data_IF_391205345541
#
_entry.id   IF_391205345541
#
_cell.length_a   1.000
_cell.length_b   1.000
_cell.length_c   1.000
_cell.angle_alpha   90.00
_cell.angle_beta   90.00
_cell.angle_gamma   90.00
#
_symmetry.space_group_name_H-M   'P 1'
#
loop_
_entity.id
_entity.type
_entity.pdbx_description
1 polymer ?
#
# COMPACT_ATOMS: atom_id res chain seq x y z
N UNK A 1 4.25 -8.54 17.41
CA UNK A 1 5.06 -9.38 16.88
C UNK A 1 4.29 -8.80 15.54
N UNK A 2 4.14 -8.04 14.67
CA UNK A 2 4.30 -7.47 13.80
C UNK A 2 4.30 -8.53 12.56
N UNK A 3 3.33 -9.44 11.88
CA UNK A 3 3.04 -10.06 11.04
C UNK A 3 3.55 -8.84 9.43
N UNK A 4 4.57 -8.31 9.23
CA UNK A 4 4.90 -7.97 8.19
C UNK A 4 4.62 -9.17 7.00
N UNK A 5 3.91 -9.16 6.20
CA UNK A 5 3.19 -9.71 5.12
C UNK A 5 3.90 -8.79 4.41
N UNK A 6 5.22 -8.57 3.99
CA UNK A 6 5.45 -8.32 2.89
C UNK A 6 5.49 -9.34 2.48
N UNK A 7 5.20 -9.86 1.30
CA UNK A 7 5.28 -10.14 -0.02
C UNK A 7 6.27 -9.61 -0.91
N UNK A 8 7.25 -10.76 -0.53
CA UNK A 8 8.46 -10.00 -1.15
C UNK A 8 8.15 -10.11 -2.86
N UNK A 9 8.46 -9.19 -3.07
CA UNK A 9 7.87 -9.04 -4.61
C UNK A 9 9.45 -10.06 -5.29
N UNK A 10 8.34 -11.17 -6.43
CA UNK A 10 9.20 -12.04 -6.56
C UNK A 10 8.92 -12.04 -8.16
N UNK A 11 10.07 -12.41 -8.74
CA UNK A 11 9.78 -13.25 -10.26
C UNK A 11 9.74 -14.54 -10.39
N UNK A 12 8.86 -14.55 -11.23
CA UNK A 12 9.16 -16.53 -11.61
C UNK A 12 10.37 -17.06 -11.48
N UNK A 13 10.57 -18.05 -10.66
CA UNK A 13 11.77 -19.06 -10.33
C UNK A 13 13.20 -19.27 -12.24
N UNK A 14 12.61 -19.32 -13.04
CA UNK A 14 13.32 -19.35 -14.24
C UNK A 14 13.94 -17.99 -14.46
N UNK A 15 13.09 -17.03 -14.40
CA UNK A 15 14.11 -15.79 -14.65
C UNK A 15 14.82 -15.29 -13.71
N UNK A 16 14.84 -15.38 -12.38
CA UNK A 16 15.89 -15.24 -11.08
C UNK A 16 16.93 -15.51 -12.20
N UNK A 17 17.46 -16.56 -12.76
CA UNK A 17 18.69 -16.79 -13.05
C UNK A 17 19.14 -15.90 -13.87
N UNK A 18 18.17 -15.27 -14.42
CA UNK A 18 18.66 -13.55 -15.42
C UNK A 18 18.97 -12.71 -14.73
N UNK A 19 18.71 -12.73 -13.54
CA UNK A 19 18.88 -11.23 -12.65
C UNK A 19 17.84 -10.09 -12.77
N UNK A 20 16.68 -10.86 -13.14
CA UNK A 20 15.83 -9.84 -13.32
C UNK A 20 15.13 -9.71 -12.00
N UNK A 21 14.45 -8.65 -11.60
CA UNK A 21 13.81 -7.88 -10.03
C UNK A 21 12.25 -7.66 -10.84
N UNK A 22 11.49 -7.35 -9.86
CA UNK A 22 10.34 -7.03 -10.12
C UNK A 22 10.23 -5.26 -10.79
N UNK A 23 9.65 -5.29 -11.39
CA UNK A 23 9.46 -3.22 -12.40
C UNK A 23 10.92 -3.45 -13.00
N UNK A 24 11.55 -4.52 -13.36
CA UNK A 24 12.93 -3.97 -14.30
C UNK A 24 12.12 -4.19 -15.57
N UNK A 25 12.82 -3.47 -16.64
CA UNK A 25 11.76 -2.92 -18.03
C UNK A 25 12.66 -3.97 -18.90
N UNK A 26 11.60 -5.17 -19.47
CA UNK A 26 11.69 -5.89 -20.56
C UNK A 26 11.35 -6.11 -21.36
N UNK A 27 11.80 -6.90 -22.32
CA UNK A 27 11.45 -7.32 -23.76
C UNK A 27 11.05 -8.82 -23.05
N UNK A 28 9.91 -9.06 -23.90
CA UNK A 28 9.40 -10.31 -24.13
C UNK A 28 9.26 -10.77 -25.71
N UNK A 29 9.53 -11.56 -26.34
CA UNK A 29 9.66 -12.29 -27.37
C UNK A 29 8.50 -13.52 -27.59
N UNK A 30 7.88 -13.14 -28.70
CA UNK A 30 6.94 -14.36 -29.10
C UNK A 30 6.96 -14.35 -30.47
N UNK A 31 7.60 -15.73 -31.35
CA UNK A 31 7.80 -15.62 -32.40
C UNK A 31 8.20 -14.74 -32.97
N UNK A 32 7.71 -13.85 -33.72
CA UNK A 32 7.88 -12.65 -34.55
C UNK A 32 7.28 -11.32 -33.76
N UNK A 33 6.71 -11.41 -32.60
CA UNK A 33 6.07 -10.25 -32.32
C UNK A 33 7.14 -10.36 -31.02
N UNK A 34 7.34 -8.69 -30.51
CA UNK A 34 8.14 -8.25 -29.31
C UNK A 34 7.03 -7.48 -28.46
N UNK A 35 7.39 -7.21 -27.49
CA UNK A 35 6.39 -6.85 -26.17
C UNK A 35 7.60 -6.55 -25.43
N UNK A 36 7.50 -4.95 -25.09
CA UNK A 36 8.20 -4.29 -24.10
C UNK A 36 7.35 -3.60 -22.71
N UNK A 37 7.64 -3.67 -21.83
CA UNK A 37 6.91 -3.50 -20.42
C UNK A 37 7.89 -3.73 -18.97
N UNK A 38 6.95 -2.71 -18.41
CA UNK A 38 7.61 -3.05 -16.87
C UNK A 38 7.61 -5.11 -16.85
N UNK A 39 8.25 -5.71 -15.91
CA UNK A 39 8.24 -6.85 -15.40
C UNK A 39 7.45 -7.01 -13.76
N UNK A 40 5.81 -7.56 -14.09
CA UNK A 40 5.24 -7.54 -12.49
C UNK A 40 5.47 -8.52 -12.00
N UNK A 41 5.30 -8.45 -10.73
CA UNK A 41 5.97 -9.47 -9.33
C UNK A 41 5.07 -10.70 -9.97
N UNK A 42 5.55 -11.80 -9.91
CA UNK A 42 5.13 -13.05 -9.49
C UNK A 42 3.91 -12.75 -8.71
N UNK A 43 2.05 -13.14 -8.96
CA UNK A 43 1.54 -13.63 -8.16
C UNK A 43 1.16 -15.19 -7.84
N UNK A 44 0.65 -15.46 -6.55
CA UNK A 44 0.68 -16.36 -5.98
C UNK A 44 -0.51 -17.46 -7.33
N UNK A 45 -1.46 -16.62 -7.90
CA UNK A 45 -2.33 -17.86 -8.43
C UNK A 45 -1.93 -18.09 -9.79
N UNK A 46 -0.30 -17.33 -10.97
CA UNK A 46 0.10 -17.62 -11.86
C UNK A 46 1.57 -18.92 -11.54
N UNK A 47 1.99 -19.00 -10.67
CA UNK A 47 3.26 -19.46 -10.39
C UNK A 47 4.31 -19.39 -10.83
N UNK A 48 5.07 -19.83 -11.24
CA UNK A 48 6.52 -19.96 -11.97
C UNK A 48 6.63 -20.16 -13.42
N UNK A 49 5.28 -20.59 -14.14
CA UNK A 49 4.94 -20.67 -15.62
C UNK A 49 4.53 -19.42 -16.43
N UNK A 50 4.23 -18.80 -15.71
CA UNK A 50 3.99 -17.29 -16.39
C UNK A 50 4.79 -16.20 -16.39
N UNK A 51 5.39 -15.28 -17.46
CA UNK A 51 5.93 -13.87 -16.86
C UNK A 51 4.91 -13.42 -16.98
N UNK A 52 4.32 -12.08 -16.58
CA UNK A 52 3.64 -10.85 -16.37
C UNK A 52 4.63 -9.50 -16.62
N UNK A 53 4.04 -8.48 -18.21
CA UNK A 53 4.44 -7.66 -18.25
C UNK A 53 3.24 -6.14 -18.33
N UNK A 54 3.65 -5.49 -17.83
CA UNK A 54 2.67 -4.06 -17.66
C UNK A 54 3.23 -3.22 -19.04
N UNK A 55 2.86 -3.20 -20.49
CA UNK A 55 2.89 -2.37 -21.37
C UNK A 55 2.78 -0.68 -20.78
N UNK A 56 3.45 0.14 -21.92
CA UNK A 56 3.37 1.48 -21.86
C UNK A 56 1.79 1.81 -21.80
N UNK A 57 1.50 1.13 -22.58
CA UNK A 57 -0.38 1.88 -22.67
C UNK A 57 -1.08 1.70 -21.44
N UNK A 58 -0.22 0.98 -20.20
CA UNK A 58 -1.09 0.65 -19.00
C UNK A 58 -1.63 -1.02 -18.91
N UNK A 59 -1.61 -1.92 -19.94
CA UNK A 59 -2.37 -3.15 -20.08
C UNK A 59 -1.33 -3.83 -19.25
N UNK A 60 -1.44 -4.93 -18.66
CA UNK A 60 -0.68 -5.75 -17.87
C UNK A 60 -1.02 -7.13 -19.39
N UNK A 61 -0.13 -7.93 -19.66
CA UNK A 61 0.09 -9.14 -20.07
C UNK A 61 0.70 -9.91 -19.60
N UNK A 62 0.17 -11.50 -19.86
CA UNK A 62 0.63 -12.52 -19.09
C UNK A 62 1.25 -13.53 -20.42
N UNK A 63 2.27 -14.23 -20.32
CA UNK A 63 3.07 -15.24 -21.37
C UNK A 63 3.10 -16.34 -20.68
N UNK A 64 3.18 -17.32 -21.22
CA UNK A 64 3.79 -18.75 -20.63
C UNK A 64 5.27 -18.73 -20.68
N UNK A 65 6.32 -18.75 -19.94
CA UNK A 65 7.78 -18.53 -19.82
C UNK A 65 8.15 -19.97 -20.89
N UNK A 66 7.32 -21.27 -21.33
CA UNK A 66 7.66 -22.07 -22.52
C UNK A 66 7.76 -21.72 -23.73
N UNK A 67 7.11 -20.55 -23.88
CA UNK A 67 6.95 -20.03 -25.00
C UNK A 67 7.16 -18.68 -25.49
N UNK A 68 8.07 -18.03 -24.86
CA UNK A 68 8.80 -16.75 -24.84
C UNK A 68 10.00 -17.12 -24.39
N UNK A 69 10.67 -15.59 -25.17
CA UNK A 69 11.97 -15.52 -24.54
C UNK A 69 12.02 -13.76 -23.86
N UNK A 70 12.60 -13.79 -22.31
CA UNK A 70 12.96 -12.59 -22.09
C UNK A 70 13.92 -12.42 -21.71
N UNK A 71 14.19 -10.67 -22.35
CA UNK A 71 15.58 -10.38 -22.04
C UNK A 71 15.50 -8.71 -20.82
N UNK A 72 16.32 -8.52 -20.70
CA UNK A 72 16.40 -7.01 -19.85
C UNK A 72 17.02 -6.25 -21.16
N UNK A 73 16.06 -5.04 -21.04
CA UNK A 73 16.33 -3.74 -21.42
C UNK A 73 17.01 -2.90 -20.56
N UNK A 74 16.36 -2.28 -19.23
CA UNK A 74 16.58 -1.52 -18.01
C UNK A 74 16.52 -1.72 -16.53
N UNK A 75 17.22 -1.90 -15.84
CA UNK A 75 17.13 -2.31 -14.42
C UNK A 75 15.75 -1.33 -13.93
N UNK A 76 15.53 -1.71 -12.98
CA UNK A 76 14.26 -0.69 -12.35
C UNK A 76 15.32 0.62 -11.33
N UNK A 77 14.82 1.95 -12.10
CA UNK A 77 14.95 3.29 -10.99
C UNK A 77 14.36 3.05 -9.81
N UNK A 78 15.20 3.04 -8.92
CA UNK A 78 14.43 3.41 -7.54
C UNK A 78 13.25 4.93 -8.11
N UNK A 79 12.18 4.25 -7.56
CA UNK A 79 11.35 5.42 -7.82
C UNK A 79 11.30 6.48 -6.24
N UNK A 80 12.42 7.91 -6.70
CA UNK A 80 12.50 8.57 -5.87
C UNK A 80 10.85 9.47 -5.54
N UNK A 81 10.17 8.73 -4.59
CA UNK A 81 9.03 9.51 -4.15
C UNK A 81 9.92 11.26 -4.04
N UNK A 82 8.83 12.47 -4.86
CA UNK A 82 8.82 14.02 -4.53
C UNK A 82 9.27 14.05 -3.28
N UNK A 83 10.60 14.98 -2.88
CA UNK A 83 10.34 15.51 -1.62
C UNK A 83 9.15 16.57 -1.26
N UNK A 84 8.41 16.27 -0.74
CA UNK A 84 6.94 16.75 -0.13
C UNK A 84 7.20 17.97 0.26
N UNK A 85 6.38 19.10 -0.58
CA UNK A 85 6.34 20.77 0.05
C UNK A 85 5.71 20.84 1.27
N UNK A 86 5.92 21.08 2.61
CA UNK A 86 5.39 21.53 3.72
C UNK A 86 4.22 22.10 3.65
N UNK A 87 3.30 21.61 4.30
CA UNK A 87 2.46 22.44 4.17
C UNK A 87 2.50 23.22 5.56
N UNK A 88 1.80 24.55 4.84
CA UNK A 88 1.42 25.13 6.35
C UNK A 88 0.31 25.19 7.33
N UNK A 89 0.29 24.18 8.12
CA UNK A 89 -0.50 24.16 9.17
C UNK A 89 -1.28 25.35 9.79
N UNK A 90 -2.92 26.13 9.93
CA UNK A 90 -3.00 26.72 10.96
C UNK A 90 -3.10 26.21 12.10
N UNK A 91 -2.49 27.60 13.49
CA UNK A 91 -2.11 26.92 14.23
C UNK A 91 -3.47 27.00 15.61
N UNK A 92 -4.33 27.05 15.02
CA UNK A 92 -5.61 27.36 15.92
C UNK A 92 -6.51 26.48 15.89
N UNK A 93 -6.26 25.07 14.66
CA UNK A 93 -7.04 23.91 14.40
C UNK A 93 -7.21 23.03 15.97
N UNK A 94 -8.47 22.62 15.68
CA UNK A 94 -8.75 21.65 16.65
C UNK A 94 -7.43 20.07 16.59
N UNK A 95 -7.04 18.97 17.46
CA UNK A 95 -6.22 18.45 17.25
C UNK A 95 -6.80 16.66 17.40
N UNK A 96 -6.75 16.51 15.94
CA UNK A 96 -7.32 15.22 15.41
C UNK A 96 -6.42 13.87 15.39
N UNK A 97 -6.28 12.89 15.93
CA UNK A 97 -5.35 11.25 15.67
C UNK A 97 -6.39 10.60 14.59
N UNK A 98 -5.21 10.13 13.70
CA UNK A 98 -6.26 8.94 12.80
C UNK A 98 -5.78 7.66 13.71
N UNK A 99 -5.95 6.84 13.50
CA UNK A 99 -5.49 5.51 14.41
C UNK A 99 -5.79 4.91 13.11
N UNK A 100 -4.91 3.84 12.42
CA UNK A 100 -5.03 3.08 11.24
C UNK A 100 -5.00 1.63 12.19
N UNK A 101 -6.05 0.72 11.57
CA UNK A 101 -6.37 -0.61 12.06
C UNK A 101 -6.32 -1.25 10.61
N UNK A 102 -5.70 -1.02 9.69
CA UNK A 102 -6.07 -1.34 7.84
C UNK A 102 -7.14 -1.04 7.28
N UNK A 103 -7.72 -1.77 6.22
CA UNK A 103 -8.51 -1.27 5.21
C UNK A 103 -8.27 -0.05 4.18
N UNK A 104 -8.72 -0.23 3.14
CA UNK A 104 -8.50 0.56 2.11
C UNK A 104 -8.18 2.33 1.80
N UNK A 105 -8.82 2.78 2.86
CA UNK A 105 -8.75 4.41 3.50
C UNK A 105 -7.10 4.46 4.19
N UNK A 106 -6.18 3.46 4.30
CA UNK A 106 -4.68 3.52 4.87
C UNK A 106 -3.92 3.15 3.21
N UNK A 107 -4.67 3.45 2.31
CA UNK A 107 -3.51 2.60 1.27
C UNK A 107 -3.42 3.88 -0.11
N UNK A 108 -2.16 3.43 -0.52
CA UNK A 108 -2.00 4.56 -1.64
C UNK A 108 -1.76 3.70 -2.98
N UNK A 109 -2.05 4.10 -4.01
CA UNK A 109 -1.91 3.57 -5.31
C UNK A 109 -0.57 4.21 -6.28
N UNK A 110 0.19 3.17 -6.40
CA UNK A 110 1.43 3.89 -7.59
C UNK A 110 0.80 3.66 -8.99
N UNK A 111 0.35 4.26 -9.18
CA UNK A 111 0.00 4.08 -10.96
C UNK A 111 0.87 3.56 -11.71
N UNK A 112 1.97 4.14 -11.77
CA UNK A 112 3.35 3.37 -12.25
C UNK A 112 3.37 1.64 -12.58
N UNK A 113 3.24 1.21 -11.32
CA UNK A 113 3.40 -0.58 -11.27
C UNK A 113 1.88 -0.53 -11.07
N UNK A 114 0.64 -0.01 -10.60
CA UNK A 114 -0.36 -0.28 -10.18
C UNK A 114 -0.90 -1.02 -9.13
N UNK A 115 0.64 -1.06 -7.95
CA UNK A 115 0.43 -1.38 -7.10
C UNK A 115 0.01 -0.28 -5.94
N UNK A 116 -0.28 -1.45 -5.15
CA UNK A 116 -1.28 -0.64 -3.36
C UNK A 116 -0.73 -0.73 -2.69
N UNK A 117 0.04 0.17 -1.98
CA UNK A 117 1.05 0.35 -0.83
C UNK A 117 0.30 1.01 0.57
N UNK A 118 0.14 0.45 1.71
CA UNK A 118 -0.43 0.80 2.89
C UNK A 118 0.38 2.12 3.34
N UNK A 119 -0.73 2.97 3.47
CA UNK A 119 0.11 4.61 3.42
C UNK A 119 -1.25 5.01 4.67
N UNK A 120 -1.01 5.57 5.87
CA UNK A 120 -1.57 6.20 6.65
C UNK A 120 -0.49 7.51 7.29
N UNK A 121 0.27 8.11 6.61
CA UNK A 121 0.60 9.34 7.03
C UNK A 121 -0.20 10.70 6.69
N UNK A 122 -0.03 11.64 7.77
CA UNK A 122 -0.65 12.81 7.24
C UNK A 122 -0.70 14.06 6.39
N UNK A 123 0.55 13.65 5.82
CA UNK A 123 0.82 13.85 4.74
C UNK A 123 0.18 13.04 3.27
N UNK A 124 -0.22 12.39 3.31
CA UNK A 124 -1.07 11.68 2.30
C UNK A 124 -2.48 11.90 2.53
N UNK A 125 -3.13 12.04 3.76
CA UNK A 125 -4.25 12.57 4.06
C UNK A 125 -4.21 13.73 3.49
N UNK A 126 -3.83 14.98 3.31
CA UNK A 126 -4.02 15.80 3.05
C UNK A 126 -3.54 16.09 1.93
N UNK A 127 -2.78 15.54 0.67
CA UNK A 127 -2.36 15.42 -0.42
C UNK A 127 -3.49 15.27 -1.12
N UNK A 128 -4.65 13.94 -0.59
CA UNK A 128 -5.75 13.40 -0.96
C UNK A 128 -6.85 14.07 -0.20
N UNK A 129 -6.69 14.85 0.46
CA UNK A 129 -8.42 15.47 0.97
C UNK A 129 -7.44 17.08 1.85
N UNK A 130 -6.76 18.07 0.55
CA UNK A 130 -6.32 18.91 1.04
C UNK A 130 -7.63 19.94 2.60
N UNK A 131 -8.26 19.83 2.13
CA UNK A 131 -9.84 20.84 2.59
C UNK A 131 -9.53 20.18 4.28
N UNK A 132 -9.13 18.85 4.45
CA UNK A 132 -8.52 18.59 5.83
C UNK A 132 -7.75 19.46 6.37
N UNK A 133 -6.84 20.04 6.14
CA UNK A 133 -6.18 21.39 6.50
C UNK A 133 -6.64 22.25 7.26
N UNK A 134 -7.95 22.92 6.65
CA UNK A 134 -8.42 23.98 7.29
C UNK A 134 -9.20 23.58 8.33
N UNK A 135 -9.77 22.05 8.81
CA UNK A 135 -10.61 21.66 9.57
C UNK A 135 -10.00 21.10 10.84
N UNK A 136 -8.67 20.80 10.89
CA UNK A 136 -8.24 20.28 11.95
C UNK A 136 -6.33 19.46 11.79
N UNK A 137 -5.40 20.47 12.74
CA UNK A 137 -3.87 19.25 12.90
C UNK A 137 -4.25 17.95 12.86
N UNK A 138 -3.95 17.70 11.91
CA UNK A 138 -4.20 15.31 11.77
C UNK A 138 -3.12 15.20 12.13
N UNK A 139 -2.77 14.47 13.59
CA UNK A 139 -1.32 13.45 13.37
C UNK A 139 -2.34 11.68 13.11
N UNK A 140 -1.33 10.63 12.74
CA UNK A 140 -1.10 9.67 12.33
C UNK A 140 -0.99 8.49 13.43
N UNK A 141 -0.94 6.87 13.47
CA UNK A 141 -0.81 6.45 13.97
C UNK A 141 -1.00 4.96 13.56
N UNK A 142 -0.43 4.32 13.24
CA UNK A 142 -0.92 2.89 12.67
C UNK A 142 -0.44 1.62 14.14
N UNK A 143 -1.85 1.13 14.53
CA UNK A 143 -2.05 0.12 15.27
C UNK A 143 -1.30 -0.83 14.42
N UNK A 144 -2.52 -1.20 13.48
CA UNK A 144 -2.12 -2.58 12.83
C UNK A 144 -2.32 -2.54 11.67
N UNK A 145 -2.42 -3.44 10.68
CA UNK A 145 -2.73 -3.74 8.95
C UNK A 145 -3.03 -4.67 8.82
N UNK A 146 -4.13 -5.37 9.25
CA UNK A 146 -5.14 -6.51 8.92
C UNK A 146 -6.49 -6.52 8.10
N UNK A 147 -7.04 -7.57 7.55
CA UNK A 147 -8.24 -7.56 6.96
C UNK A 147 -9.14 -7.45 8.23
N UNK A 148 -10.71 -6.20 8.27
CA UNK A 148 -11.71 -6.37 9.20
C UNK A 148 -11.92 -8.07 9.43
N UNK A 149 -11.99 -9.13 8.57
CA UNK A 149 -12.31 -10.02 8.55
C UNK A 149 -11.27 -10.83 9.84
N UNK A 150 -10.09 -10.80 9.97
CA UNK A 150 -9.15 -11.00 11.25
C UNK A 150 -9.42 -10.45 11.89
N UNK A 151 -10.09 -9.47 12.50
CA UNK A 151 -10.43 -8.38 13.67
C UNK A 151 -10.64 -9.60 14.74
N UNK A 152 -10.50 -9.41 15.70
CA UNK A 152 -10.50 -10.43 17.31
C UNK A 152 -10.43 -9.19 18.38
N UNK A 153 -11.12 -9.84 19.43
CA UNK A 153 -11.26 -9.03 20.67
C UNK A 153 -10.22 -8.58 21.42
N UNK A 154 -9.19 -9.03 21.28
CA UNK A 154 -7.59 -8.61 21.87
C UNK A 154 -7.33 -7.54 21.05
N UNK A 155 -7.58 -7.36 19.53
CA UNK A 155 -7.54 -6.09 18.95
C UNK A 155 -8.09 -4.90 19.22
N UNK A 156 -9.24 -4.74 19.99
CA UNK A 156 -10.33 -3.79 20.56
C UNK A 156 -9.72 -3.53 21.71
N UNK A 157 -9.24 -4.17 22.92
CA UNK A 157 -8.03 -3.74 23.74
C UNK A 157 -7.12 -2.96 23.78
N UNK A 158 -6.53 -3.20 21.89
CA UNK A 158 -5.27 -2.48 21.74
C UNK A 158 -6.20 -1.22 20.94
N UNK A 159 -7.03 -1.18 20.32
CA UNK A 159 -7.67 0.18 20.08
C UNK A 159 -7.96 0.74 21.32
N UNK A 160 -8.36 0.40 22.31
CA UNK A 160 -9.21 1.26 23.41
C UNK A 160 -8.36 2.00 24.15
N UNK A 161 -6.86 1.15 24.57
CA UNK A 161 -5.57 1.79 24.89
C UNK A 161 -5.21 3.01 24.07
N UNK A 162 -4.96 2.52 22.68
CA UNK A 162 -4.06 3.68 21.89
C UNK A 162 -5.47 5.15 21.71
N UNK A 163 -6.78 5.07 22.15
CA UNK A 163 -7.58 6.30 22.28
C UNK A 163 -7.15 6.78 23.50
N UNK A 164 -7.32 5.89 24.50
CA UNK A 164 -6.83 6.51 26.18
C UNK A 164 -5.40 7.07 25.73
N UNK A 165 -4.59 6.46 25.61
CA UNK A 165 -3.13 7.26 25.49
C UNK A 165 -3.33 8.75 24.41
N UNK A 166 -3.75 8.34 23.45
CA UNK A 166 -3.87 9.72 22.74
C UNK A 166 -5.12 10.64 23.58
N UNK A 167 -5.75 10.47 23.42
CA UNK A 167 -6.75 11.25 24.30
C UNK A 167 -6.06 12.17 26.07
N UNK A 168 -5.32 11.41 26.81
CA UNK A 168 -4.62 11.57 27.91
C UNK A 168 -3.02 12.37 27.92
N UNK A 169 -2.40 11.75 26.53
CA UNK A 169 -1.36 12.60 26.06
C UNK A 169 -0.95 13.33 25.42
N UNK A 170 -1.49 13.53 24.17
CA UNK A 170 -1.43 14.35 23.39
C UNK A 170 -2.83 15.46 23.25
N UNK A 171 -4.01 15.30 24.24
CA UNK A 171 -4.75 16.18 24.54
C UNK A 171 -5.33 16.94 23.07
N UNK A 172 -6.21 15.54 22.19
CA UNK A 172 -6.62 15.75 21.11
C UNK A 172 -8.19 16.16 20.91
N UNK A 173 -8.58 16.85 20.22
CA UNK A 173 -10.04 17.17 20.33
C UNK A 173 -11.02 15.73 20.03
N UNK A 174 -10.42 14.77 19.13
CA UNK A 174 -11.05 13.90 18.70
C UNK A 174 -10.50 12.74 17.85
N UNK A 175 -10.75 11.26 17.80
CA UNK A 175 -9.80 10.79 17.61
C UNK A 175 -11.22 9.79 16.33
N UNK A 176 -10.22 9.62 15.26
CA UNK A 176 -10.68 8.65 13.76
C UNK A 176 -9.70 7.67 14.03
N UNK A 177 -10.67 6.21 13.92
CA UNK A 177 -10.61 5.12 13.60
C UNK A 177 -10.59 4.58 12.35
N UNK A 178 -9.30 4.53 11.42
CA UNK A 178 -9.18 3.64 9.85
C UNK A 178 -9.37 2.54 9.91
N UNK A 179 -10.69 1.74 9.89
CA UNK A 179 -10.92 0.23 10.09
C UNK A 179 -11.91 -0.03 8.66
N UNK A 180 -11.52 -1.16 8.63
CA UNK A 180 -12.56 -2.45 7.29
C UNK A 180 -13.54 -2.32 7.48
N UNK A 181 -14.59 -2.24 6.51
CA UNK A 181 -16.01 -2.10 6.81
C UNK A 181 -16.73 -3.36 7.48
N UNK A 182 -16.18 -4.39 7.53
CA UNK A 182 -17.15 -6.13 7.52
C UNK A 182 -17.29 -5.95 8.82
N UNK A 183 -16.42 -5.94 9.45
CA UNK A 183 -16.16 -5.78 11.19
C UNK A 183 -16.33 -4.39 11.95
N UNK A 184 -16.30 -3.69 11.23
CA UNK A 184 -16.24 -2.18 11.91
C UNK A 184 -17.45 -1.47 13.15
N UNK A 185 -18.55 -2.22 12.65
CA UNK A 185 -20.06 -2.14 13.88
C UNK A 185 -19.73 -3.06 15.16
N UNK A 186 -18.84 -4.04 15.02
CA UNK A 186 -18.74 -5.00 16.30
C UNK A 186 -17.68 -3.70 16.70
N UNK A 187 -16.55 -4.02 16.44
CA UNK A 187 -15.50 -2.59 17.14
C UNK A 187 -16.04 -1.72 17.04
N UNK A 188 -17.15 -0.51 16.83
CA UNK A 188 -17.49 0.48 17.26
C UNK A 188 -18.33 0.18 18.63
N UNK A 189 -19.31 -1.06 18.41
CA UNK A 189 -19.81 -1.42 20.02
C UNK A 189 -18.70 -1.73 20.69
N UNK A 190 -17.73 -2.74 20.84
CA UNK A 190 -17.03 -2.73 21.82
C UNK A 190 -16.15 -1.80 22.48
N UNK A 191 -15.83 -0.34 21.76
CA UNK A 191 -15.43 0.23 22.05
C UNK A 191 -16.54 1.56 22.71
N UNK A 192 -17.86 1.59 22.44
CA UNK A 192 -18.70 2.00 23.18
C UNK A 192 -19.34 2.41 24.59
#
# INVERSE_FOLDING_TARGET
>A
MVIELSEELDVPGPLKQLNLEPYDRVRVIKGHVIYEGLLMPKTEILGDEYVMIKMDNGYNVGFRLSEVKVELIAKKHAFKFEDKKLLELKTDLPKVTVLGTGGTIASKVEYKTGAVYPSLSAEDLYESIPELSEIATISTRTLFNIFSEDMRPEHWSVIAKAIAEEVIKNDVSGIVVAHGTDTMGYTAAALS
#
